data_IF_510284663297
#
_entry.id   IF_510284663297
#
_cell.length_a   1.000
_cell.length_b   1.000
_cell.length_c   1.000
_cell.angle_alpha   90.00
_cell.angle_beta   90.00
_cell.angle_gamma   90.00
#
_symmetry.space_group_name_H-M   'P 1'
#
loop_
_entity.id
_entity.type
_entity.pdbx_description
1 polymer ?
#
# COMPACT_ATOMS: atom_id res chain seq x y z
N UNK A 1 -24.33 -5.13 10.99
CA UNK A 1 -24.72 -4.24 9.69
C UNK A 1 -23.06 -4.23 8.68
N UNK A 2 -23.31 -5.69 8.39
CA UNK A 2 -21.42 -5.51 7.37
C UNK A 2 -21.82 -4.78 6.29
N UNK A 3 -21.14 -3.50 6.60
CA UNK A 3 -21.10 -2.62 5.59
C UNK A 3 -20.27 -3.15 4.34
N UNK A 4 -20.83 -3.25 3.54
CA UNK A 4 -20.11 -3.52 1.75
C UNK A 4 -19.39 -2.51 1.48
N UNK A 5 -18.29 -2.08 1.87
CA UNK A 5 -17.35 -1.14 1.35
C UNK A 5 -16.97 -2.00 0.16
N UNK A 6 -17.11 -0.66 -0.89
CA UNK A 6 -17.19 -0.88 -2.19
C UNK A 6 -15.26 -0.83 -2.54
N UNK A 7 -14.91 -1.86 -3.37
CA UNK A 7 -13.56 -2.33 -3.81
C UNK A 7 -12.70 -0.73 -3.67
N UNK A 8 -11.37 -1.10 -2.80
CA UNK A 8 -10.71 -0.04 -2.41
C UNK A 8 -10.19 0.04 -3.95
N UNK A 9 -9.81 1.03 -4.58
CA UNK A 9 -9.41 1.18 -5.85
C UNK A 9 -7.96 2.37 -6.19
N UNK A 10 -6.66 1.83 -6.21
CA UNK A 10 -5.49 2.29 -6.17
C UNK A 10 -5.63 2.73 -7.70
N UNK A 11 -5.15 4.61 -7.69
CA UNK A 11 -4.95 4.93 -9.14
C UNK A 11 -3.50 6.12 -9.25
N UNK A 12 -3.14 5.92 -10.83
CA UNK A 12 -1.64 6.39 -10.47
C UNK A 12 -1.94 7.61 -11.59
N UNK A 13 -1.36 8.85 -10.87
CA UNK A 13 -1.76 10.15 -11.62
C UNK A 13 -0.12 9.81 -12.15
N UNK A 14 0.96 10.02 -12.69
CA UNK A 14 1.95 9.32 -12.96
C UNK A 14 2.64 8.98 -11.44
N UNK A 15 3.29 9.84 -10.83
CA UNK A 15 4.27 9.44 -9.44
C UNK A 15 3.56 9.80 -8.42
N UNK A 16 1.98 9.89 -8.38
CA UNK A 16 1.20 10.27 -7.03
C UNK A 16 0.44 9.28 -7.32
N UNK A 17 0.66 8.12 -6.46
CA UNK A 17 -0.43 7.34 -5.65
C UNK A 17 -1.49 7.60 -4.89
N UNK A 18 -3.00 7.22 -5.78
CA UNK A 18 -4.03 7.70 -4.78
C UNK A 18 -4.89 6.39 -4.16
N UNK A 19 -5.02 5.78 -3.14
CA UNK A 19 -6.20 5.43 -2.71
C UNK A 19 -7.81 5.76 -2.60
N UNK A 20 -8.37 5.44 -3.22
CA UNK A 20 -10.08 5.62 -3.32
C UNK A 20 -10.64 4.61 -2.51
N UNK A 21 -11.81 4.97 -1.94
CA UNK A 21 -12.85 4.38 -1.31
C UNK A 21 -14.01 4.35 -2.81
N UNK A 22 -14.22 2.95 -2.70
CA UNK A 22 -15.74 2.82 -3.99
C UNK A 22 -16.56 3.05 -3.62
N UNK A 23 -16.96 3.44 -2.12
CA UNK A 23 -18.73 3.69 -1.75
C UNK A 23 -18.74 5.19 -1.80
N UNK A 24 -17.50 5.89 -1.56
CA UNK A 24 -18.09 7.45 -1.87
C UNK A 24 -17.24 7.99 -2.52
N UNK A 25 -16.05 7.88 -3.02
CA UNK A 25 -15.40 8.55 -3.78
C UNK A 25 -14.46 9.55 -2.77
N UNK A 26 -14.36 8.90 -2.00
CA UNK A 26 -13.12 10.03 -0.89
C UNK A 26 -11.86 9.25 -1.14
N UNK A 27 -11.08 10.24 -1.12
CA UNK A 27 -9.40 10.16 -1.34
C UNK A 27 -9.12 9.62 0.46
N UNK A 28 -8.55 8.24 0.12
CA UNK A 28 -8.33 7.86 1.75
C UNK A 28 -7.08 8.15 1.64
N UNK A 29 -5.88 8.19 1.17
CA UNK A 29 -4.52 8.31 0.92
C UNK A 29 -4.02 8.42 -0.56
N UNK A 30 -2.99 9.94 -0.32
CA UNK A 30 -2.17 9.79 -1.48
C UNK A 30 -0.66 10.01 -0.89
N UNK A 31 0.21 9.58 -2.19
CA UNK A 31 1.28 9.83 -1.81
C UNK A 31 2.05 9.85 -2.85
N UNK A 32 3.19 10.67 -2.69
CA UNK A 32 4.01 10.76 -4.36
C UNK A 32 5.01 9.67 -3.87
N UNK A 33 5.34 8.58 -4.92
CA UNK A 33 6.06 7.72 -5.30
C UNK A 33 7.36 7.51 -6.23
N UNK A 34 7.81 6.23 -6.15
CA UNK A 34 8.67 6.10 -7.07
C UNK A 34 8.12 5.67 -8.26
N UNK A 35 9.34 5.54 -9.54
CA UNK A 35 8.86 4.68 -10.57
C UNK A 35 8.71 3.19 -10.11
N UNK A 36 9.40 2.74 -9.68
CA UNK A 36 9.80 1.27 -8.65
C UNK A 36 8.61 1.29 -8.32
N UNK A 37 8.33 1.77 -7.27
CA UNK A 37 6.46 1.74 -6.96
C UNK A 37 5.23 1.01 -8.28
N UNK A 38 5.68 2.13 -8.66
CA UNK A 38 4.00 1.41 -9.57
C UNK A 38 4.67 0.69 -10.81
N UNK A 39 5.57 0.64 -11.00
CA UNK A 39 6.19 -0.60 -11.82
C UNK A 39 5.78 -1.74 -10.94
N UNK A 40 6.40 -2.10 -9.55
CA UNK A 40 5.81 -3.00 -8.68
C UNK A 40 4.08 -3.60 -8.21
N UNK A 41 3.93 -2.40 -8.02
CA UNK A 41 2.09 -1.97 -8.27
C UNK A 41 1.44 -2.66 -9.76
N UNK A 42 2.02 -2.63 -10.57
CA UNK A 42 1.57 -2.95 -11.72
C UNK A 42 1.76 -4.40 -11.92
N UNK A 43 2.95 -4.92 -11.97
CA UNK A 43 3.24 -6.48 -11.24
C UNK A 43 2.78 -7.04 -10.74
N UNK A 44 2.42 -6.57 -9.63
CA UNK A 44 1.86 -7.36 -8.83
C UNK A 44 -0.03 -7.64 -8.50
N UNK A 45 -0.81 -6.55 -9.69
CA UNK A 45 -1.70 -6.14 -9.84
C UNK A 45 -2.72 -6.72 -10.91
N UNK A 46 -1.48 -7.05 -12.03
CA UNK A 46 -1.78 -7.68 -13.47
C UNK A 46 -1.49 -9.12 -13.48
N UNK A 47 -0.64 -9.55 -13.00
CA UNK A 47 0.13 -10.54 -12.79
C UNK A 47 0.11 -11.70 -11.67
N UNK A 48 0.01 -11.17 -10.40
CA UNK A 48 0.22 -11.33 -8.79
C UNK A 48 1.49 -11.80 -8.80
N UNK A 49 2.62 -11.41 -10.04
CA UNK A 49 3.64 -11.77 -9.39
C UNK A 49 4.21 -10.40 -8.85
N UNK A 50 6.18 -10.93 -8.37
CA UNK A 50 6.61 -10.04 -7.73
C UNK A 50 8.20 -9.97 -7.89
N UNK A 51 8.28 -8.39 -8.19
CA UNK A 51 9.85 -8.17 -8.22
C UNK A 51 10.60 -7.81 -7.44
N UNK A 52 11.65 -8.53 -6.81
CA UNK A 52 12.51 -8.25 -5.41
C UNK A 52 13.52 -7.39 -5.93
N UNK A 53 13.92 -7.14 -7.30
CA UNK A 53 14.87 -6.20 -7.42
C UNK A 53 14.02 -4.70 -7.25
N UNK A 54 12.56 -4.37 -7.91
CA UNK A 54 11.97 -3.79 -7.51
C UNK A 54 11.53 -3.03 -6.12
N UNK A 55 11.38 -3.97 -5.73
CA UNK A 55 11.24 -4.00 -3.86
C UNK A 55 12.42 -3.87 -3.48
N UNK A 56 13.73 -3.57 -3.79
CA UNK A 56 14.53 -3.31 -3.12
C UNK A 56 15.22 -1.91 -3.32
N UNK A 57 14.77 -1.11 -4.74
CA UNK A 57 14.53 0.29 -4.31
C UNK A 57 13.42 1.25 -3.82
N UNK A 58 12.23 0.62 -3.30
CA UNK A 58 11.58 1.26 -2.46
C UNK A 58 12.21 1.18 -1.12
N UNK A 59 11.70 2.77 -0.61
CA UNK A 59 12.46 3.40 0.43
C UNK A 59 11.07 2.57 1.54
N UNK A 60 11.69 2.77 2.64
CA UNK A 60 10.53 2.32 4.08
C UNK A 60 9.16 2.57 4.04
N UNK A 61 8.84 4.22 3.77
CA UNK A 61 7.39 4.57 4.04
C UNK A 61 6.96 4.33 2.79
N UNK A 62 7.92 3.47 1.31
CA UNK A 62 6.65 3.42 -0.08
C UNK A 62 6.46 2.04 0.35
N UNK A 63 7.37 0.77 0.98
CA UNK A 63 7.04 -0.42 1.11
C UNK A 63 5.76 -0.13 1.98
N UNK A 64 6.03 0.26 3.50
CA UNK A 64 4.46 0.40 4.45
C UNK A 64 3.16 1.29 3.81
N UNK A 65 3.27 1.93 2.60
CA UNK A 65 2.52 2.93 1.76
C UNK A 65 1.80 1.31 0.75
N UNK A 66 2.43 0.69 0.31
CA UNK A 66 2.13 -0.39 -0.74
C UNK A 66 1.46 -1.47 0.35
N UNK A 67 2.15 -1.91 1.37
CA UNK A 67 1.79 -2.87 1.95
C UNK A 67 -0.06 -2.35 2.90
N UNK A 68 0.01 -1.09 2.92
CA UNK A 68 -1.17 -0.50 3.49
C UNK A 68 -2.45 -0.66 2.10
N UNK A 69 -1.91 -0.57 0.93
CA UNK A 69 -2.45 -0.43 -0.10
C UNK A 69 -3.09 -1.73 -0.44
N UNK A 70 -1.89 -2.50 -0.91
CA UNK A 70 -2.48 -4.07 -1.49
C UNK A 70 -3.77 -4.88 0.20
N UNK A 71 -3.80 -4.60 1.13
CA UNK A 71 -4.26 -4.57 2.34
C UNK A 71 -5.62 -4.50 1.90
N UNK A 72 -5.74 -2.81 1.60
CA UNK A 72 -7.09 -2.23 1.78
C UNK A 72 -7.89 -2.46 0.32
N UNK A 73 -6.94 -2.80 -0.91
CA UNK A 73 -7.73 -3.52 -2.05
C UNK A 73 -7.60 -5.00 -1.95
N UNK A 74 -7.16 -5.55 -1.02
CA UNK A 74 -7.32 -7.10 -0.70
C UNK A 74 -7.20 -7.70 -1.79
N UNK A 75 -5.40 -7.69 -2.12
CA UNK A 75 -4.40 -7.80 -3.64
C UNK A 75 -3.53 -8.64 -2.67
N UNK A 76 -3.88 -9.85 -2.85
CA UNK A 76 -2.78 -10.99 -2.06
C UNK A 76 -1.25 -11.62 -3.09
N UNK A 77 0.02 -10.67 -2.38
CA UNK A 77 0.62 -11.17 -3.22
C UNK A 77 1.94 -11.74 -2.10
N UNK A 78 2.29 -13.26 -2.31
CA UNK A 78 3.09 -13.87 -1.18
C UNK A 78 4.72 -13.22 -1.11
N UNK A 79 5.01 -13.12 -2.64
CA UNK A 79 6.54 -12.88 -2.85
C UNK A 79 6.70 -11.42 -1.85
N UNK A 80 5.57 -10.47 -2.27
CA UNK A 80 5.73 -8.90 -1.22
C UNK A 80 5.46 -9.10 -0.14
N UNK A 81 5.02 -10.02 0.55
CA UNK A 81 4.56 -10.21 1.86
C UNK A 81 6.01 -10.77 2.36
N UNK A 82 6.35 -11.66 2.08
CA UNK A 82 7.74 -12.59 2.58
C UNK A 82 8.99 -11.12 2.38
N UNK A 83 9.05 -10.40 1.62
CA UNK A 83 9.97 -9.73 0.92
C UNK A 83 9.59 -8.62 2.11
N UNK A 84 8.85 -8.12 2.15
CA UNK A 84 8.50 -6.87 3.38
C UNK A 84 8.59 -7.55 4.78
N UNK A 85 8.34 -8.55 5.50
CA UNK A 85 8.56 -9.46 6.49
C UNK A 85 10.13 -9.48 6.61
N UNK A 86 10.91 -9.81 5.29
CA UNK A 86 12.18 -10.10 5.71
C UNK A 86 13.09 -8.09 5.99
N UNK A 87 12.54 -6.86 5.25
CA UNK A 87 13.03 -6.16 5.29
C UNK A 87 12.76 -5.29 6.69
N UNK A 88 11.13 -5.79 7.45
CA UNK A 88 10.85 -5.33 8.80
C UNK A 88 11.14 -5.78 9.51
N UNK A 89 12.60 -6.65 9.43
CA UNK A 89 12.08 -7.26 10.87
C UNK A 89 11.78 -7.55 12.36
N UNK A 90 11.23 -8.72 12.56
CA UNK A 90 10.30 -8.60 13.87
C UNK A 90 9.95 -7.61 15.10
N UNK A 91 9.38 -6.59 15.07
CA UNK A 91 9.15 -6.10 15.69
C UNK A 91 8.73 -4.53 15.72
N UNK A 92 9.04 -4.02 14.30
CA UNK A 92 8.62 -2.34 14.25
C UNK A 92 7.51 -1.89 13.37
N UNK A 93 7.04 -3.09 12.29
CA UNK A 93 5.68 -2.82 11.67
C UNK A 93 4.12 -2.32 12.26
N UNK A 94 4.35 -2.35 13.42
CA UNK A 94 2.90 -2.01 13.93
C UNK A 94 2.53 -1.02 14.49
N UNK A 95 3.87 -0.56 14.74
CA UNK A 95 4.16 1.04 15.34
C UNK A 95 4.50 2.22 14.16
N UNK A 96 4.72 2.19 13.25
CA UNK A 96 5.04 3.38 12.30
C UNK A 96 3.39 3.39 11.18
N UNK A 97 2.55 2.52 11.66
CA UNK A 97 1.02 2.80 10.74
C UNK A 97 0.50 3.44 11.68
N UNK A 98 0.61 3.84 12.93
CA UNK A 98 -0.25 5.01 13.52
C UNK A 98 0.52 6.83 13.38
N UNK A 99 1.94 6.57 12.55
CA UNK A 99 2.20 7.91 12.76
C UNK A 99 2.14 8.16 11.06
N UNK A 100 1.42 7.65 9.79
CA UNK A 100 0.92 7.64 8.79
C UNK A 100 -0.52 8.22 8.64
N UNK A 101 -1.04 8.83 9.50
CA UNK A 101 -2.68 8.64 9.86
C UNK A 101 -3.03 8.73 10.90
N UNK A 102 -3.44 9.56 11.93
CA UNK A 102 -4.34 9.98 12.79
C UNK A 102 -3.85 11.48 13.66
N UNK A 103 -3.41 12.39 13.03
CA UNK A 103 -4.29 13.80 13.35
C UNK A 103 -5.30 13.48 13.63
N UNK A 104 -6.07 13.15 14.46
CA UNK A 104 -7.94 13.34 14.74
C UNK A 104 -8.28 12.00 15.58
N UNK A 105 -7.73 11.40 16.76
CA UNK A 105 -8.53 10.68 17.51
C UNK A 105 -8.25 11.23 18.52
N UNK A 106 -9.16 12.31 18.81
CA UNK A 106 -9.30 13.14 20.15
C UNK A 106 -10.42 12.26 20.96
N UNK A 107 -10.56 11.63 21.95
CA UNK A 107 -11.25 11.24 22.99
C UNK A 107 -10.22 10.47 24.35
#
# INVERSE_FOLDING_TARGET
MTGKRGPHKMNFNGLHAHLKSGANNVNLKTMLVSHAFVDLWRIIEDDGSFDKQLFDLLDEPEQDFMRFCLNKCHIKSRGFNSAYNKATGWGHAFMRLTSFGCKGCRH
#
